data_IF_134916656605
#
_entry.id   IF_134916656605
#
_cell.length_a   1.000
_cell.length_b   1.000
_cell.length_c   1.000
_cell.angle_alpha   90.00
_cell.angle_beta   90.00
_cell.angle_gamma   90.00
#
_symmetry.space_group_name_H-M   'P 1'
#
loop_
_entity.id
_entity.type
_entity.pdbx_description
1 polymer ?
#
# COMPACT_ATOMS: atom_id res chain seq x y z
N UNK A 1 -13.48 -61.98 23.56
CA UNK A 1 -13.51 -60.18 23.17
C UNK A 1 -12.28 -60.35 22.60
N UNK A 2 -12.01 -59.87 21.01
CA UNK A 2 -10.62 -59.39 20.25
C UNK A 2 -10.50 -57.94 21.16
N UNK A 3 -9.33 -57.76 21.89
CA UNK A 3 -9.06 -56.59 21.89
C UNK A 3 -8.56 -56.15 20.78
N UNK A 4 -8.00 -56.76 20.09
CA UNK A 4 -7.14 -56.10 19.03
C UNK A 4 -7.66 -55.59 18.01
N UNK A 5 -8.65 -55.31 18.17
CA UNK A 5 -10.01 -54.85 17.17
C UNK A 5 -10.50 -53.23 17.21
N UNK A 6 -10.93 -53.20 18.23
CA UNK A 6 -10.73 -51.99 19.26
C UNK A 6 -9.77 -50.76 19.00
N UNK A 7 -8.27 -51.38 19.23
CA UNK A 7 -7.34 -50.85 18.95
C UNK A 7 -6.49 -49.75 17.75
N UNK A 8 -6.82 -51.07 16.56
CA UNK A 8 -7.07 -50.76 15.15
C UNK A 8 -8.01 -49.15 14.41
N UNK A 9 -8.81 -49.53 15.30
CA UNK A 9 -10.13 -48.56 14.91
C UNK A 9 -9.79 -47.14 15.83
N UNK A 10 -9.33 -47.12 16.66
CA UNK A 10 -8.78 -46.32 17.34
C UNK A 10 -7.35 -45.31 16.63
N UNK A 11 -6.87 -46.08 16.15
CA UNK A 11 -5.68 -45.52 15.94
C UNK A 11 -6.10 -45.19 14.27
N UNK A 12 -6.77 -45.75 13.54
CA UNK A 12 -7.24 -45.17 11.95
C UNK A 12 -8.10 -43.92 12.42
N UNK A 13 -8.89 -43.42 13.59
CA UNK A 13 -9.32 -42.51 13.74
C UNK A 13 -8.60 -41.57 14.18
N UNK A 14 -7.51 -41.79 15.10
CA UNK A 14 -6.33 -40.25 15.26
C UNK A 14 -5.52 -40.43 14.14
N UNK A 15 -5.49 -41.08 13.16
CA UNK A 15 -4.24 -41.11 11.61
C UNK A 15 -5.20 -40.12 10.95
N UNK A 16 -6.24 -40.48 10.73
CA UNK A 16 -7.71 -39.74 10.21
C UNK A 16 -7.86 -38.49 11.01
N UNK A 17 -8.04 -38.08 11.93
CA UNK A 17 -8.40 -36.90 12.69
C UNK A 17 -6.60 -35.69 12.40
N UNK A 18 -5.63 -36.21 12.51
CA UNK A 18 -4.09 -35.55 12.05
C UNK A 18 -4.45 -35.20 10.50
N UNK A 19 -4.21 -36.15 9.35
CA UNK A 19 -4.47 -35.70 8.35
C UNK A 19 -5.89 -34.40 8.02
N UNK A 20 -6.84 -34.53 8.72
CA UNK A 20 -7.62 -33.72 8.61
C UNK A 20 -7.42 -32.41 9.23
N UNK A 21 -6.86 -32.24 10.32
CA UNK A 21 -5.75 -30.88 10.77
C UNK A 21 -4.99 -30.48 9.99
N UNK A 22 -4.03 -31.34 9.35
CA UNK A 22 -3.14 -30.77 8.47
C UNK A 22 -3.42 -30.23 7.58
N UNK A 23 -4.47 -30.72 6.83
CA UNK A 23 -5.10 -30.19 5.16
C UNK A 23 -5.39 -28.97 5.17
N UNK A 24 -6.64 -28.94 6.83
CA UNK A 24 -7.20 -27.48 6.82
C UNK A 24 -6.00 -26.41 7.32
N UNK A 25 -4.94 -26.88 7.98
CA UNK A 25 -3.87 -25.98 8.12
C UNK A 25 -3.27 -25.39 7.06
N UNK A 26 -3.03 -26.14 5.86
CA UNK A 26 -2.27 -25.73 4.66
C UNK A 26 -3.78 -25.09 3.67
N UNK A 27 -4.54 -25.25 3.66
CA UNK A 27 -5.53 -24.60 3.18
C UNK A 27 -6.17 -22.90 3.36
N UNK A 28 -5.48 -23.05 4.78
CA UNK A 28 -5.96 -21.81 5.68
C UNK A 28 -4.48 -20.91 5.37
N UNK A 29 -3.35 -21.54 5.28
CA UNK A 29 -2.23 -20.96 5.19
C UNK A 29 -2.14 -20.43 3.71
N UNK A 30 -2.47 -21.05 2.51
CA UNK A 30 -2.65 -20.74 1.11
C UNK A 30 -3.44 -19.83 0.83
N UNK A 31 -4.95 -19.24 1.75
CA UNK A 31 -6.22 -18.21 1.57
C UNK A 31 -5.20 -16.84 1.77
N UNK A 32 -4.47 -17.02 3.39
CA UNK A 32 -3.66 -15.77 3.83
C UNK A 32 -2.92 -15.53 3.22
N UNK A 33 -1.96 -15.94 2.22
CA UNK A 33 -1.26 -15.84 1.25
C UNK A 33 -1.48 -14.92 0.48
N UNK A 34 -2.60 -15.32 -0.10
CA UNK A 34 -3.44 -14.64 -1.53
C UNK A 34 -3.73 -13.34 -0.82
N UNK A 35 -4.33 -13.40 0.24
CA UNK A 35 -5.02 -12.05 1.04
C UNK A 35 -3.71 -10.91 1.39
N UNK A 36 -2.56 -11.15 1.53
CA UNK A 36 -1.32 -10.87 2.44
C UNK A 36 -0.67 -10.00 0.92
N UNK A 37 -0.84 -10.89 -0.40
CA UNK A 37 -0.29 -10.54 -1.62
C UNK A 37 -0.97 -9.97 -2.14
N UNK A 38 -2.49 -9.21 -2.23
CA UNK A 38 -3.09 -8.79 -2.65
C UNK A 38 -3.29 -7.33 -2.34
N UNK A 39 -3.20 -7.22 -0.43
CA UNK A 39 -2.92 -5.96 0.20
C UNK A 39 -1.97 -5.54 0.07
N UNK A 40 -0.89 -6.09 -0.22
CA UNK A 40 0.38 -5.57 -0.55
C UNK A 40 0.30 -5.49 -2.31
N UNK A 41 -0.32 -5.87 -3.34
CA UNK A 41 -0.05 -5.17 -4.26
C UNK A 41 -1.11 -3.86 -4.63
N UNK A 42 -1.82 -3.83 -3.68
CA UNK A 42 -3.05 -2.42 -3.40
C UNK A 42 -2.27 -1.34 -2.42
N UNK A 43 -1.60 -1.47 -1.88
CA UNK A 43 -0.98 -0.65 -0.73
C UNK A 43 0.28 -0.53 -1.95
N UNK A 44 1.22 -0.86 -2.75
CA UNK A 44 1.48 -0.53 -3.62
C UNK A 44 0.94 0.64 -4.93
N UNK A 45 0.23 0.10 -5.07
CA UNK A 45 -0.43 0.82 -6.00
C UNK A 45 -1.30 2.45 -5.52
N UNK A 46 -1.62 2.25 -4.66
CA UNK A 46 -1.70 3.61 -3.95
C UNK A 46 -0.53 4.76 -3.54
N UNK A 47 0.50 3.79 -3.38
CA UNK A 47 2.32 4.30 -2.83
C UNK A 47 2.52 5.18 -4.77
N UNK A 48 2.52 4.18 -5.82
CA UNK A 48 2.54 4.45 -7.00
C UNK A 48 1.78 5.38 -7.58
N UNK A 49 0.26 6.09 -7.02
CA UNK A 49 -0.56 6.90 -7.25
C UNK A 49 -0.25 8.00 -6.72
N UNK A 50 0.20 8.08 -5.31
CA UNK A 50 0.85 9.48 -4.82
C UNK A 50 2.11 9.78 -5.04
N UNK A 51 3.00 8.86 -5.46
CA UNK A 51 4.11 9.26 -5.97
C UNK A 51 3.96 9.99 -7.64
N UNK A 52 3.18 9.39 -8.08
CA UNK A 52 2.73 10.51 -9.26
C UNK A 52 1.78 11.80 -9.40
N UNK A 53 1.42 11.75 -8.04
CA UNK A 53 0.77 13.38 -8.09
C UNK A 53 2.13 14.06 -7.66
N UNK A 54 3.40 13.53 -7.07
CA UNK A 54 4.25 14.34 -6.62
C UNK A 54 4.92 14.84 -7.60
N UNK A 55 5.24 14.28 -9.02
CA UNK A 55 5.88 14.14 -10.00
C UNK A 55 5.09 15.30 -11.08
N UNK A 56 3.78 15.12 -11.01
CA UNK A 56 2.64 16.26 -11.73
C UNK A 56 2.72 17.64 -10.84
N UNK A 57 3.16 17.59 -9.40
CA UNK A 57 3.15 18.51 -8.79
C UNK A 57 4.68 19.16 -9.04
N UNK A 58 5.53 18.24 -9.26
CA UNK A 58 6.97 19.20 -9.67
C UNK A 58 7.46 19.14 -10.78
N UNK A 59 6.33 18.62 -11.55
CA UNK A 59 6.50 19.00 -13.42
C UNK A 59 5.86 20.95 -13.36
N UNK A 60 4.78 20.85 -12.69
CA UNK A 60 4.00 22.03 -12.96
C UNK A 60 4.78 23.31 -12.23
N UNK A 61 5.68 22.58 -10.77
CA UNK A 61 6.63 23.70 -10.17
C UNK A 61 7.67 24.03 -11.05
N UNK A 62 8.12 23.07 -12.02
CA UNK A 62 9.36 23.19 -12.61
C UNK A 62 8.75 24.24 -14.10
N UNK A 63 7.72 24.26 -14.68
CA UNK A 63 6.94 25.00 -15.77
C UNK A 63 6.85 26.36 -14.63
N UNK A 64 6.42 26.86 -13.89
CA UNK A 64 5.94 27.63 -13.05
C UNK A 64 6.33 27.44 -11.59
N UNK A 65 7.45 28.17 -11.13
CA UNK A 65 7.95 28.24 -9.81
C UNK A 65 7.07 28.96 -8.48
N UNK A 66 6.00 29.41 -9.24
CA UNK A 66 4.76 30.30 -8.08
C UNK A 66 3.79 29.52 -8.13
N UNK A 67 3.89 28.53 -8.72
CA UNK A 67 2.67 27.57 -8.98
C UNK A 67 2.33 27.13 -7.16
N UNK A 68 0.67 26.93 -6.58
CA UNK A 68 0.53 26.94 -5.16
C UNK A 68 -0.93 26.00 -5.53
N UNK A 69 -1.33 24.89 -4.47
CA UNK A 69 -2.34 24.96 -4.71
C UNK A 69 -2.48 24.08 -3.49
N UNK A 70 -4.07 24.64 -2.70
CA UNK A 70 -4.79 24.11 -1.13
C UNK A 70 -5.14 22.82 -1.94
N UNK A 71 -6.04 22.11 -2.53
CA UNK A 71 -6.27 21.17 -3.15
C UNK A 71 -6.19 20.53 -4.68
N UNK A 72 -5.82 19.97 -5.11
CA UNK A 72 -5.86 19.09 -6.79
C UNK A 72 -6.38 17.51 -6.95
N UNK A 73 -7.09 17.26 -7.13
CA UNK A 73 -7.13 15.71 -7.36
C UNK A 73 -7.20 15.38 -8.61
N UNK A 74 -6.77 14.61 -8.72
CA UNK A 74 -6.56 13.06 -10.02
C UNK A 74 -6.91 12.05 -9.59
N UNK A 75 -8.05 11.82 -11.00
CA UNK A 75 -8.10 10.00 -10.59
C UNK A 75 -7.60 9.71 -12.01
N UNK A 76 -6.63 8.29 -11.25
CA UNK A 76 -5.80 7.46 -12.00
C UNK A 76 -6.34 6.18 -12.03
N UNK A 77 -7.86 5.87 -13.17
CA UNK A 77 -8.45 4.95 -12.94
C UNK A 77 -9.09 4.72 -11.98
N UNK A 78 -9.10 3.38 -10.96
CA UNK A 78 -10.11 2.98 -9.85
C UNK A 78 -9.09 3.89 -8.35
N UNK A 79 -8.06 4.86 -8.66
CA UNK A 79 -7.83 5.23 -7.55
C UNK A 79 -7.79 6.46 -7.72
N UNK A 80 -7.91 7.46 -6.59
CA UNK A 80 -8.09 8.78 -6.39
C UNK A 80 -6.60 9.34 -6.24
N UNK A 81 -5.75 10.52 -6.07
CA UNK A 81 -4.68 10.93 -5.65
C UNK A 81 -5.10 12.53 -5.50
N UNK A 82 -4.44 13.05 -4.19
CA UNK A 82 -4.89 14.53 -3.97
C UNK A 82 -4.24 14.93 -3.63
N UNK A 83 -3.24 16.11 -4.21
CA UNK A 83 -2.18 16.82 -3.55
C UNK A 83 -2.00 18.38 -3.38
N UNK A 84 -1.63 18.69 -2.30
CA UNK A 84 -1.53 20.17 -2.10
C UNK A 84 -0.24 20.51 -2.20
N UNK A 85 0.29 22.34 -2.66
CA UNK A 85 1.03 22.58 -2.67
C UNK A 85 1.06 24.14 -1.66
N UNK A 86 1.69 24.18 -1.25
CA UNK A 86 2.16 25.38 -0.03
C UNK A 86 3.70 25.91 -0.81
N UNK A 87 3.39 26.77 -0.48
CA UNK A 87 4.78 28.42 -1.13
C UNK A 87 5.21 28.29 0.28
N UNK A 88 6.69 28.24 0.66
CA UNK A 88 7.03 28.62 1.92
C UNK A 88 8.17 29.16 1.52
N UNK A 89 8.52 30.81 1.19
CA UNK A 89 9.51 31.80 0.71
C UNK A 89 10.36 31.30 -0.14
N UNK A 90 11.29 30.10 0.00
CA UNK A 90 12.20 29.84 -0.79
C UNK A 90 11.77 27.98 -0.79
N UNK A 91 10.90 27.50 -0.23
CA UNK A 91 10.61 26.08 -0.16
C UNK A 91 9.26 25.56 -0.79
N UNK A 92 8.76 24.78 -1.24
CA UNK A 92 7.92 24.56 -2.01
C UNK A 92 7.63 22.81 -1.17
N UNK A 93 6.51 22.95 -0.32
CA UNK A 93 5.68 21.52 0.45
C UNK A 93 4.94 21.13 -0.25
N UNK A 94 5.31 20.16 -0.95
CA UNK A 94 4.21 19.04 -1.38
C UNK A 94 3.64 18.31 -0.33
N UNK A 95 2.01 18.22 -0.50
CA UNK A 95 1.40 16.72 0.32
C UNK A 95 1.19 16.29 -0.84
N UNK A 96 0.61 14.96 -0.36
CA UNK A 96 0.30 14.13 -1.59
C UNK A 96 -0.33 12.97 -1.06
N UNK A 97 -1.82 12.76 -1.37
CA UNK A 97 -2.25 11.41 -0.96
C UNK A 97 -3.10 10.72 -2.07
N UNK A 98 -2.33 9.10 -2.02
CA UNK A 98 -3.00 8.84 -2.99
C UNK A 98 -3.51 7.47 -2.23
N UNK A 99 -5.37 7.07 -2.74
CA UNK A 99 -6.63 6.45 -2.17
C UNK A 99 -6.89 5.65 -3.64
N UNK A 100 -6.46 4.04 -3.13
CA UNK A 100 -6.91 3.12 -3.54
C UNK A 100 -8.09 2.31 -3.24
N UNK A 101 -9.02 2.17 -2.88
CA UNK A 101 -10.10 1.86 -2.16
C UNK A 101 -9.63 1.96 -0.56
N UNK A 102 -9.74 0.67 0.16
CA UNK A 102 -9.38 0.69 0.90
C UNK A 102 -8.03 1.69 1.66
N UNK A 103 -6.70 1.89 0.77
CA UNK A 103 -5.30 1.59 1.15
C UNK A 103 -5.37 3.38 0.63
N UNK A 104 -5.38 4.11 1.50
CA UNK A 104 -4.51 5.69 2.06
C UNK A 104 -3.02 5.60 2.44
N UNK A 105 -2.26 6.55 1.33
CA UNK A 105 -1.00 6.28 1.26
C UNK A 105 -0.64 8.06 1.27
N UNK A 106 -0.30 8.58 2.48
CA UNK A 106 0.11 10.34 2.60
C UNK A 106 1.64 10.34 2.38
N UNK A 107 2.14 11.11 1.07
CA UNK A 107 3.62 11.79 0.95
C UNK A 107 3.51 13.07 1.00
N UNK A 108 4.73 13.47 1.69
CA UNK A 108 5.62 14.34 1.75
C UNK A 108 6.08 14.73 1.36
N UNK A 109 6.58 15.63 0.66
CA UNK A 109 8.04 16.17 -0.60
C UNK A 109 8.45 17.89 0.12
N UNK A 110 9.43 18.25 0.18
CA UNK A 110 9.69 19.78 0.06
C UNK A 110 10.92 19.58 -0.95
N UNK A 111 10.50 20.67 -1.57
CA UNK A 111 11.27 21.18 -2.77
C UNK A 111 11.83 22.23 -2.89
N UNK A 112 13.15 22.68 -2.76
CA UNK A 112 13.84 23.85 -2.53
C UNK A 112 13.85 24.49 -4.34
N UNK A 113 13.84 25.73 -4.34
CA UNK A 113 13.76 26.44 -5.70
C UNK A 113 14.87 27.74 -5.51
N UNK A 114 15.74 28.03 -4.92
CA UNK A 114 16.66 28.80 -4.68
C UNK A 114 17.71 28.91 -5.92
N UNK A 115 18.34 27.92 -6.23
CA UNK A 115 19.19 27.91 -6.80
C UNK A 115 18.68 26.48 -8.51
N UNK A 116 17.65 26.09 -8.69
CA UNK A 116 16.99 25.38 -9.10
C UNK A 116 16.22 24.43 -8.28
N UNK A 117 14.99 22.91 -9.32
CA UNK A 117 14.16 22.78 -7.86
C UNK A 117 15.16 21.54 -7.67
N UNK A 118 15.31 21.41 -6.34
CA UNK A 118 15.96 20.54 -5.74
C UNK A 118 15.33 19.87 -4.78
N UNK A 119 14.98 18.55 -4.51
CA UNK A 119 14.50 17.79 -3.68
C UNK A 119 15.18 17.64 -2.14
N UNK A 120 14.30 18.63 -1.45
CA UNK A 120 15.41 18.74 -0.19
C UNK A 120 14.88 17.56 1.17
N UNK A 121 13.55 16.99 0.61
CA UNK A 121 12.93 15.97 2.03
C UNK A 121 11.65 15.27 1.48
N UNK A 122 11.77 13.60 1.79
CA UNK A 122 10.83 12.64 1.75
C UNK A 122 10.60 12.00 2.69
N UNK A 123 8.90 12.56 2.77
CA UNK A 123 8.65 11.97 4.59
C UNK A 123 7.16 10.55 3.92
N UNK A 124 7.23 10.18 4.61
CA UNK A 124 5.87 9.01 4.26
C UNK A 124 5.27 9.26 5.89
N UNK A 125 3.91 9.65 5.44
CA UNK A 125 2.98 10.32 6.86
C UNK A 125 2.04 8.41 7.36
#
# INVERSE_FOLDING_TARGET
MNKNGFSVLVLVIIIGASALIMTKGAAWFSLRGLDMSLDSDQGSKAKYVAEACINDALLRLQADNNFSTSSQSININDCECTYSVISDTFDRIINSSGACENFNIDLKTTANIQNGLTISKWEYN
#
